data_IF_008106017554
#
_entry.id   IF_008106017554
#
_cell.length_a   1.000
_cell.length_b   1.000
_cell.length_c   1.000
_cell.angle_alpha   90.00
_cell.angle_beta   90.00
_cell.angle_gamma   90.00
#
_symmetry.space_group_name_H-M   'P 1'
#
loop_
_entity.id
_entity.type
_entity.pdbx_description
1 polymer ?
#
# COMPACT_ATOMS: atom_id res chain seq x y z
N UNK A 1 4.23 -7.66 19.93
CA UNK A 1 3.43 -7.93 19.40
C UNK A 1 3.27 -7.53 17.75
N UNK A 2 2.59 -8.24 17.33
CA UNK A 2 2.19 -7.93 15.69
C UNK A 2 0.96 -7.75 15.62
N UNK A 3 0.42 -6.96 14.61
CA UNK A 3 -0.71 -6.62 13.60
C UNK A 3 -1.21 -6.23 12.46
N UNK A 4 -2.64 -6.23 12.31
CA UNK A 4 -2.70 -5.71 10.53
C UNK A 4 -4.24 -5.66 10.74
N UNK A 5 -5.02 -5.32 9.80
CA UNK A 5 -6.27 -5.23 9.80
C UNK A 5 -6.80 -6.49 10.05
N UNK A 6 -6.79 -7.48 9.94
CA UNK A 6 -7.38 -9.07 10.62
C UNK A 6 -6.33 -9.80 10.97
N UNK A 7 -5.75 -9.32 11.40
CA UNK A 7 -4.20 -10.62 11.79
C UNK A 7 -3.44 -11.01 11.20
N UNK A 8 -4.10 -11.47 9.22
CA UNK A 8 -3.40 -12.26 8.56
C UNK A 8 -2.26 -12.25 8.07
N UNK A 9 -1.88 -10.91 7.80
CA UNK A 9 0.03 -10.08 6.92
C UNK A 9 0.65 -10.36 8.21
N UNK A 10 0.06 -9.71 9.59
CA UNK A 10 1.23 -9.65 10.83
C UNK A 10 1.29 -11.23 10.79
N UNK A 11 0.78 -12.18 10.72
CA UNK A 11 1.05 -13.84 10.65
C UNK A 11 2.60 -14.11 10.14
N UNK A 12 2.28 -13.73 8.56
CA UNK A 12 3.56 -14.21 7.63
C UNK A 12 4.69 -13.64 8.50
N UNK A 13 4.78 -11.87 9.15
CA UNK A 13 6.17 -11.51 9.67
C UNK A 13 6.00 -11.96 10.91
N UNK A 14 5.40 -12.76 11.32
CA UNK A 14 6.41 -13.21 12.41
C UNK A 14 7.81 -14.20 12.89
N UNK A 15 7.35 -14.73 12.18
CA UNK A 15 9.34 -15.38 12.01
C UNK A 15 9.74 -14.81 11.64
N UNK A 16 10.06 -13.95 10.51
CA UNK A 16 10.67 -12.71 10.05
C UNK A 16 11.54 -12.21 10.84
N UNK A 17 10.31 -11.31 11.68
CA UNK A 17 10.82 -10.51 13.22
C UNK A 17 11.47 -10.88 13.92
N UNK A 18 11.09 -12.34 14.37
CA UNK A 18 11.62 -13.08 15.54
C UNK A 18 13.37 -13.69 15.05
N UNK A 19 13.67 -14.01 13.81
CA UNK A 19 14.77 -14.24 13.46
C UNK A 19 15.25 -12.91 13.53
N UNK A 20 14.87 -11.74 13.06
CA UNK A 20 15.55 -10.76 13.32
C UNK A 20 16.38 -9.88 14.26
N UNK A 21 15.10 -10.42 15.41
CA UNK A 21 15.37 -9.64 16.76
C UNK A 21 15.80 -10.42 17.93
N UNK A 22 15.95 -12.14 17.94
CA UNK A 22 15.97 -12.88 18.96
C UNK A 22 14.69 -12.41 19.63
N UNK A 23 13.75 -11.89 19.98
CA UNK A 23 13.11 -11.89 20.66
C UNK A 23 11.26 -12.38 20.60
N UNK A 24 10.62 -12.50 21.90
CA UNK A 24 9.67 -13.20 21.60
C UNK A 24 8.58 -12.21 20.91
N UNK A 25 7.56 -12.99 19.74
CA UNK A 25 6.98 -12.26 19.22
C UNK A 25 5.48 -13.07 19.23
N UNK A 26 4.35 -12.04 19.49
CA UNK A 26 3.15 -12.49 19.04
C UNK A 26 2.46 -11.78 18.51
N UNK A 27 1.20 -12.43 17.87
CA UNK A 27 0.42 -12.08 16.63
C UNK A 27 -0.91 -11.43 17.59
N UNK A 28 -1.87 -10.33 17.76
CA UNK A 28 -3.07 -10.46 17.87
C UNK A 28 -4.22 -10.92 16.99
N UNK A 29 -4.79 -11.56 18.04
CA UNK A 29 -5.85 -12.76 17.63
C UNK A 29 -6.48 -11.77 17.08
N UNK A 30 -7.39 -12.11 15.88
CA UNK A 30 -8.33 -11.23 15.15
C UNK A 30 -7.46 -9.58 14.61
N UNK A 31 -6.80 -9.20 14.73
CA UNK A 31 -6.14 -8.08 14.73
C UNK A 31 -6.83 -7.08 15.18
N UNK A 32 -6.26 -5.44 14.47
CA UNK A 32 -7.05 -3.89 14.30
C UNK A 32 -8.75 -4.17 14.73
N UNK A 33 -9.51 -5.36 14.16
CA UNK A 33 -10.57 -5.53 13.43
C UNK A 33 -10.80 -5.98 14.96
N UNK A 34 -10.17 -6.81 15.72
CA UNK A 34 -11.15 -7.50 17.03
C UNK A 34 -11.06 -6.56 18.31
N UNK A 35 -9.81 -5.59 18.31
CA UNK A 35 -9.73 -4.68 19.06
C UNK A 35 -10.25 -3.32 19.09
N UNK A 36 -11.14 -3.32 18.21
CA UNK A 36 -11.97 -2.18 17.98
C UNK A 36 -13.48 -2.70 18.01
N UNK A 37 -13.38 -3.55 17.45
CA UNK A 37 -14.91 -4.70 18.32
C UNK A 37 -15.56 -4.45 19.60
N UNK A 38 -14.06 -4.46 20.30
CA UNK A 38 -14.32 -4.73 21.75
C UNK A 38 -14.38 -3.14 22.40
N UNK A 39 -14.51 -2.18 21.86
CA UNK A 39 -14.70 -0.77 21.94
C UNK A 39 -13.31 -0.04 22.66
N UNK A 40 -11.89 -0.91 22.72
CA UNK A 40 -10.85 -0.64 23.07
C UNK A 40 -10.60 1.04 22.24
N UNK A 41 -9.60 2.03 23.08
CA UNK A 41 -9.30 2.80 22.64
C UNK A 41 -7.87 2.69 21.11
N UNK A 42 -8.58 3.86 20.32
CA UNK A 42 -7.69 3.62 19.26
C UNK A 42 -6.65 5.21 18.85
N UNK A 43 -5.76 5.23 18.54
CA UNK A 43 -4.85 6.88 18.18
C UNK A 43 -5.22 6.41 16.79
N UNK A 44 -5.37 7.86 16.23
CA UNK A 44 -5.36 8.36 14.19
C UNK A 44 -3.91 9.12 14.23
N UNK A 45 -4.30 8.92 12.64
CA UNK A 45 -3.28 9.84 11.89
C UNK A 45 -1.74 9.29 12.14
N UNK A 46 -0.76 9.78 12.02
CA UNK A 46 0.47 9.63 11.32
C UNK A 46 1.42 9.55 12.68
N UNK A 47 1.03 8.94 13.91
CA UNK A 47 1.84 9.37 14.73
C UNK A 47 3.01 8.70 15.30
N UNK A 48 3.46 7.49 14.66
CA UNK A 48 4.62 6.38 14.91
C UNK A 48 4.86 5.86 13.59
N UNK A 49 5.47 6.31 12.70
CA UNK A 49 5.70 5.94 11.96
C UNK A 49 7.41 5.36 11.59
N UNK A 50 7.42 3.87 11.15
CA UNK A 50 8.66 2.96 11.66
C UNK A 50 9.50 3.23 10.04
N UNK A 51 8.81 3.24 9.11
CA UNK A 51 9.09 2.97 7.48
C UNK A 51 8.25 4.63 6.43
N UNK A 52 9.05 4.60 5.75
CA UNK A 52 8.73 5.49 4.44
C UNK A 52 7.07 5.08 4.44
N UNK A 53 6.22 6.09 3.91
CA UNK A 53 5.00 6.08 3.20
C UNK A 53 4.88 5.60 1.71
N UNK A 54 5.54 4.10 1.32
CA UNK A 54 6.11 4.11 0.14
C UNK A 54 4.93 3.02 -0.51
N UNK A 55 4.14 2.64 0.72
CA UNK A 55 3.32 1.43 0.01
C UNK A 55 1.84 1.59 -0.64
N UNK A 56 1.65 2.78 -1.48
CA UNK A 56 0.92 3.15 -1.97
C UNK A 56 1.19 4.12 -3.24
N UNK A 57 1.13 4.09 -4.74
CA UNK A 57 1.58 4.47 -5.39
C UNK A 57 -0.13 5.69 -5.37
N UNK A 58 0.61 7.21 -5.19
CA UNK A 58 -0.39 8.31 -5.44
C UNK A 58 -1.12 8.86 -6.82
N UNK A 59 -2.15 7.65 -7.24
CA UNK A 59 -2.61 7.71 -8.72
C UNK A 59 -3.32 9.68 -8.57
N UNK A 60 -2.48 10.24 -9.64
CA UNK A 60 -2.87 11.67 -10.01
C UNK A 60 -4.61 11.68 -10.11
N UNK A 61 -5.35 10.51 -10.73
CA UNK A 61 -6.81 10.38 -11.11
C UNK A 61 -7.63 9.92 -10.15
N UNK A 62 -7.21 10.09 -8.71
CA UNK A 62 -7.59 9.51 -7.65
C UNK A 62 -8.30 10.42 -6.70
N UNK A 63 -9.67 10.96 -5.75
CA UNK A 63 -10.02 11.63 -5.17
C UNK A 63 -9.55 13.41 -5.69
N UNK A 64 -9.29 14.48 -5.01
CA UNK A 64 -9.47 15.63 -5.18
C UNK A 64 -8.43 16.48 -5.04
N UNK A 65 -7.32 15.98 -4.34
CA UNK A 65 -6.48 16.66 -3.60
C UNK A 65 -5.05 16.86 -4.13
N UNK A 66 -4.80 16.07 -5.15
CA UNK A 66 -3.94 16.41 -6.05
C UNK A 66 -3.56 17.33 -6.97
N UNK A 67 -2.03 17.58 -6.92
CA UNK A 67 -1.44 19.25 -7.84
C UNK A 67 -1.84 18.90 -9.40
N UNK A 68 -2.40 20.30 -10.10
CA UNK A 68 -2.54 19.86 -11.06
C UNK A 68 -1.65 19.69 -12.30
N UNK A 69 -0.47 19.94 -11.37
CA UNK A 69 0.99 19.66 -12.37
C UNK A 69 1.25 17.97 -12.33
N UNK A 70 0.38 17.56 -11.26
CA UNK A 70 0.66 15.57 -11.28
C UNK A 70 -0.36 15.75 -12.32
N UNK A 71 -1.82 16.16 -12.30
CA UNK A 71 -2.89 15.46 -13.24
C UNK A 71 -1.90 15.85 -14.47
N UNK A 72 -1.40 16.72 -14.93
CA UNK A 72 -1.08 17.30 -16.23
C UNK A 72 0.24 16.26 -16.89
N UNK A 73 0.90 16.22 -16.02
CA UNK A 73 1.86 14.99 -16.23
C UNK A 73 1.08 13.12 -16.58
N UNK A 74 0.46 12.94 -15.37
CA UNK A 74 -0.17 11.80 -16.02
C UNK A 74 -0.99 12.05 -17.56
N UNK A 75 -1.75 13.28 -17.84
CA UNK A 75 -2.46 13.23 -18.93
C UNK A 75 -0.82 13.18 -20.65
N UNK A 76 0.05 13.88 -19.79
CA UNK A 76 1.32 13.84 -20.59
C UNK A 76 1.56 11.90 -20.97
N UNK A 77 1.60 11.57 -20.23
CA UNK A 77 1.96 10.53 -19.82
C UNK A 77 1.15 9.51 -20.80
N UNK A 78 -0.25 9.28 -20.60
CA UNK A 78 -1.16 8.23 -21.34
C UNK A 78 -1.11 8.59 -22.83
N UNK A 79 -0.56 10.12 -23.04
CA UNK A 79 -0.71 10.71 -24.42
C UNK A 79 0.72 9.91 -25.46
N UNK A 80 1.89 9.66 -24.49
CA UNK A 80 2.99 9.03 -25.03
C UNK A 80 3.06 7.34 -24.96
N UNK A 81 1.91 6.52 -24.57
CA UNK A 81 1.46 4.93 -24.26
C UNK A 81 1.48 4.85 -25.62
N UNK A 82 1.28 4.92 -26.78
CA UNK A 82 0.85 4.23 -27.88
C UNK A 82 2.35 4.17 -28.76
N UNK A 83 3.11 5.53 -28.49
CA UNK A 83 4.21 4.91 -29.12
C UNK A 83 5.75 4.16 -28.42
N UNK A 84 5.31 4.41 -27.00
CA UNK A 84 5.74 3.03 -25.71
C UNK A 84 5.38 1.86 -26.77
N UNK A 85 4.29 1.31 -26.83
CA UNK A 85 3.66 -0.06 -27.17
C UNK A 85 4.60 0.13 -28.81
N UNK A 86 4.63 0.98 -29.60
CA UNK A 86 5.20 0.51 -30.79
C UNK A 86 6.63 0.34 -30.81
N UNK A 87 7.57 0.75 -29.63
CA UNK A 87 8.74 0.41 -29.55
C UNK A 87 9.13 -0.89 -28.54
N UNK A 88 7.90 -1.31 -27.82
CA UNK A 88 7.80 -2.51 -27.20
C UNK A 88 7.62 -3.60 -27.83
N UNK A 89 6.76 -3.50 -28.95
CA UNK A 89 6.29 -5.07 -30.29
C UNK A 89 5.69 -6.23 -29.56
N UNK A 90 5.60 -6.01 -28.41
CA UNK A 90 5.21 -7.39 -27.76
C UNK A 90 3.50 -7.26 -27.02
N UNK A 91 2.78 -6.28 -27.46
CA UNK A 91 1.76 -6.09 -26.63
C UNK A 91 0.23 -7.01 -27.30
N UNK A 92 0.86 -7.72 -28.85
CA UNK A 92 -0.31 -8.19 -29.34
C UNK A 92 -1.75 -7.55 -29.83
N UNK A 93 -2.16 -6.38 -29.17
CA UNK A 93 -3.38 -5.85 -29.14
C UNK A 93 -3.62 -5.08 -30.78
N UNK A 94 -4.99 -5.37 -31.10
CA UNK A 94 -5.84 -5.32 -32.07
C UNK A 94 -6.60 -4.52 -31.77
N UNK A 95 -7.15 -3.44 -32.66
CA UNK A 95 -8.68 -3.09 -32.33
C UNK A 95 -9.80 -3.46 -33.60
N UNK A 96 -10.69 -3.66 -33.50
CA UNK A 96 -11.75 -4.58 -34.05
C UNK A 96 -12.80 -3.45 -35.34
#
# INVERSE_FOLDING_TARGET
MLTCGSGALAAFAAADLAALTGKPVSVLDGGNAAWTRVGLPAEGGEAKLASPRIDRYRRPYEGVGNAREAMQAYLDWEYGLVAQLERDGTHGFFVI
#
